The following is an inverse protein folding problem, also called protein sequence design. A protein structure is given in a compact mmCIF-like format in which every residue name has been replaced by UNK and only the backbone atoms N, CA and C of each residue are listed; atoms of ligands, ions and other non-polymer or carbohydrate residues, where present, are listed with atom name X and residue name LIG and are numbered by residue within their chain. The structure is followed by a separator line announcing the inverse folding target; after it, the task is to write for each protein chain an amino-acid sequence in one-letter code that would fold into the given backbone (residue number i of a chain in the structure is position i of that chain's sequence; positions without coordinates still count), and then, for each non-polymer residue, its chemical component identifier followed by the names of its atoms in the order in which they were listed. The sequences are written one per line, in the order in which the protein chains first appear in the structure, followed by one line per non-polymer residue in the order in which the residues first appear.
data_IF_918693452945
#
_entry.id   IF_918693452945
#
_cell.length_a   1.000
_cell.length_b   1.000
_cell.length_c   1.000
_cell.angle_alpha   90.00
_cell.angle_beta   90.00
_cell.angle_gamma   90.00
#
_symmetry.space_group_name_H-M   'P 1'
#
loop_
_entity.id
_entity.type
_entity.pdbx_description
1 polymer ?
#
# COMPACT_ATOMS: atom_id res chain seq x y z
N UNK A 1 5.90 -1.33 -37.39
CA UNK A 1 7.32 -1.51 -37.64
C UNK A 1 8.57 -1.34 -35.97
N UNK A 2 8.24 -2.53 -35.53
CA UNK A 2 9.85 -2.06 -34.39
C UNK A 2 11.03 -2.05 -35.08
N UNK A 3 11.50 -1.99 -35.85
CA UNK A 3 12.82 -2.00 -36.68
C UNK A 3 13.22 -0.31 -36.68
N UNK A 4 12.29 0.32 -37.08
CA UNK A 4 12.34 1.80 -36.76
C UNK A 4 12.91 2.48 -35.32
N UNK A 5 12.13 2.30 -34.74
CA UNK A 5 11.91 2.65 -32.99
C UNK A 5 13.17 2.20 -32.37
N UNK A 6 14.52 1.08 -32.63
CA UNK A 6 15.21 0.44 -31.95
C UNK A 6 16.65 1.26 -32.41
N UNK A 7 16.82 2.31 -32.46
CA UNK A 7 18.10 2.95 -32.79
C UNK A 7 18.25 3.42 -31.38
N UNK A 8 18.47 2.78 -30.02
CA UNK A 8 19.64 3.44 -29.38
C UNK A 8 18.51 2.67 -27.91
N UNK A 9 17.20 2.59 -28.60
CA UNK A 9 16.33 2.29 -26.64
C UNK A 9 16.11 0.21 -26.97
N UNK A 10 16.93 -0.10 -25.81
CA UNK A 10 16.46 -1.26 -25.71
C UNK A 10 15.13 -1.86 -25.76
N UNK A 11 14.81 -2.95 -26.59
CA UNK A 11 14.37 -3.69 -27.49
C UNK A 11 13.17 -4.03 -26.44
N UNK A 12 13.70 -4.82 -25.53
CA UNK A 12 13.23 -5.30 -24.30
C UNK A 12 11.95 -4.73 -23.46
N UNK A 13 12.30 -3.33 -23.63
CA UNK A 13 11.81 -1.92 -22.90
C UNK A 13 10.61 -1.66 -23.67
N UNK A 14 10.24 -1.51 -25.15
CA UNK A 14 9.97 -0.91 -26.12
C UNK A 14 8.76 -2.37 -26.24
N UNK A 15 8.93 -3.35 -26.31
CA UNK A 15 8.06 -4.51 -26.45
C UNK A 15 7.26 -4.28 -24.72
N UNK A 16 7.86 -4.54 -23.87
CA UNK A 16 7.54 -4.19 -22.45
C UNK A 16 6.25 -3.03 -22.39
N UNK A 17 6.54 -2.09 -22.95
CA UNK A 17 5.53 -0.85 -23.32
C UNK A 17 4.32 -1.09 -23.71
N UNK A 18 4.86 -1.58 -25.07
CA UNK A 18 3.75 -1.90 -25.73
C UNK A 18 2.60 -2.86 -24.94
N UNK A 19 2.96 -4.33 -24.25
CA UNK A 19 2.27 -4.69 -24.02
C UNK A 19 1.51 -4.73 -22.54
N UNK A 20 2.39 -3.26 -21.94
CA UNK A 20 1.62 -2.22 -20.61
C UNK A 20 0.52 -1.49 -21.05
N UNK A 21 0.89 -1.04 -22.30
CA UNK A 21 0.28 0.09 -22.95
C UNK A 21 -1.51 -0.54 -23.54
N UNK A 22 -1.48 -2.21 -24.46
CA UNK A 22 -2.56 -2.78 -24.38
C UNK A 22 -3.09 -3.39 -23.87
N UNK A 23 -2.88 -3.95 -22.63
CA UNK A 23 -3.18 -4.62 -20.89
C UNK A 23 -3.98 -2.57 -20.46
N UNK A 24 -3.29 -1.80 -20.27
CA UNK A 24 -4.16 -0.62 -19.66
C UNK A 24 -5.89 -0.65 -20.90
N UNK A 25 -5.73 -0.17 -21.93
CA UNK A 25 -6.21 -0.41 -22.96
C UNK A 25 -7.15 -1.17 -22.92
N UNK A 26 -6.98 -3.03 -22.38
CA UNK A 26 -8.04 -3.45 -22.30
C UNK A 26 -8.99 -3.64 -21.10
N UNK A 27 -8.13 -2.70 -20.01
CA UNK A 27 -9.12 -3.18 -18.79
C UNK A 27 -9.60 -1.65 -18.68
N UNK A 28 -9.06 -0.41 -19.19
CA UNK A 28 -10.11 0.75 -19.54
C UNK A 28 -11.48 0.76 -19.96
N UNK A 29 -12.17 0.73 -19.88
CA UNK A 29 -13.46 0.76 -19.89
C UNK A 29 -14.03 2.15 -20.78
N UNK A 30 -13.01 3.09 -20.56
CA UNK A 30 -13.24 4.50 -21.20
C UNK A 30 -14.66 5.20 -19.99
N UNK A 31 -15.40 4.67 -19.38
CA UNK A 31 -16.38 4.79 -18.42
C UNK A 31 -16.14 5.37 -17.01
N UNK A 32 -16.48 6.80 -17.04
CA UNK A 32 -15.91 7.23 -15.68
C UNK A 32 -16.49 6.01 -14.93
N UNK A 33 -15.91 6.04 -13.42
CA UNK A 33 -16.59 5.33 -12.24
C UNK A 33 -17.67 6.57 -11.59
N UNK A 34 -19.01 5.93 -11.58
CA UNK A 34 -20.05 6.87 -10.39
C UNK A 34 -19.11 7.16 -9.20
N UNK A 35 -19.61 8.22 -8.70
CA UNK A 35 -19.26 8.68 -7.40
C UNK A 35 -20.26 9.12 -6.55
N UNK A 36 -20.01 8.82 -5.51
CA UNK A 36 -21.66 9.22 -4.62
C UNK A 36 -21.52 10.96 -4.07
N UNK A 37 -22.41 11.67 -4.31
CA UNK A 37 -22.61 12.89 -4.04
C UNK A 37 -22.81 12.94 -2.44
N UNK A 38 -22.50 14.60 -2.10
CA UNK A 38 -22.53 14.57 -0.49
C UNK A 38 -23.44 14.78 -0.15
N UNK A 39 -23.92 15.02 0.94
CA UNK A 39 -25.01 15.74 1.30
C UNK A 39 -26.99 14.87 1.14
N UNK A 40 -26.49 13.85 -0.08
CA UNK A 40 -27.68 13.28 -0.73
C UNK A 40 -27.60 11.78 0.21
N UNK A 41 -28.76 10.87 0.34
CA UNK A 41 -28.51 9.58 0.21
C UNK A 41 -27.97 8.96 -0.81
N UNK A 42 -26.91 8.15 -1.07
CA UNK A 42 -26.70 7.78 -1.87
C UNK A 42 -26.60 5.79 -2.09
N UNK A 43 -27.95 5.19 -2.56
CA UNK A 43 -27.81 4.02 -2.47
C UNK A 43 -26.60 2.60 -3.29
N UNK A 44 -25.84 2.27 -2.54
CA UNK A 44 -25.02 1.12 -3.43
C UNK A 44 -25.46 -0.38 -3.37
N UNK A 45 -25.90 -1.62 -4.00
CA UNK A 45 -26.35 -2.45 -3.84
C UNK A 45 -24.82 -3.30 -4.69
N UNK A 46 -24.72 -4.01 -3.37
CA UNK A 46 -23.70 -5.21 -3.83
C UNK A 46 -23.87 -6.54 -4.14
N UNK A 47 -23.27 -6.63 -5.27
CA UNK A 47 -24.18 -8.51 -5.97
C UNK A 47 -22.80 -9.22 -6.57
N UNK A 48 -22.90 -10.34 -6.68
CA UNK A 48 -21.68 -11.28 -6.95
C UNK A 48 -21.84 -12.42 -6.72
N UNK A 49 -20.89 -13.90 -7.25
CA UNK A 49 -20.71 -15.05 -6.62
C UNK A 49 -20.83 -15.16 -5.15
N UNK A 50 -21.14 -16.33 -4.87
CA UNK A 50 -21.06 -17.02 -3.34
C UNK A 50 -19.69 -17.04 -3.39
N UNK A 51 -19.31 -16.34 -2.11
CA UNK A 51 -17.71 -16.46 -1.97
C UNK A 51 -16.78 -15.77 -1.93
N UNK A 52 -17.43 -14.49 -2.84
CA UNK A 52 -16.49 -13.39 -3.52
C UNK A 52 -15.96 -12.58 -2.62
N UNK A 53 -16.25 -12.27 -1.47
CA UNK A 53 -16.20 -11.75 -0.23
C UNK A 53 -16.95 -10.00 0.08
N UNK A 54 -18.35 -10.36 -0.85
CA UNK A 54 -19.13 -8.87 -0.51
C UNK A 54 -19.73 -8.76 0.96
N UNK A 55 -19.90 -9.27 1.83
CA UNK A 55 -20.21 -8.74 3.16
C UNK A 55 -19.08 -8.56 3.96
N UNK A 56 -17.63 -8.45 3.70
CA UNK A 56 -16.29 -8.14 3.83
C UNK A 56 -16.25 -6.92 3.21
N UNK A 57 -16.08 -6.91 2.17
CA UNK A 57 -15.83 -5.70 0.68
C UNK A 57 -16.89 -4.98 1.34
N UNK A 58 -18.72 -4.76 2.02
CA UNK A 58 -19.61 -4.16 2.04
C UNK A 58 -19.00 -3.46 3.11
N UNK A 59 -17.93 -3.85 4.30
CA UNK A 59 -17.46 -3.74 5.30
C UNK A 59 -16.66 -2.53 5.09
N UNK A 60 -15.74 -2.73 4.13
CA UNK A 60 -14.59 -2.21 3.57
C UNK A 60 -14.74 -0.96 2.75
N UNK A 61 -15.66 -0.98 1.94
CA UNK A 61 -16.08 0.48 1.51
C UNK A 61 -16.74 1.19 2.19
N UNK A 62 -18.02 0.65 3.26
CA UNK A 62 -18.38 1.66 3.98
C UNK A 62 -17.36 2.39 5.26
N UNK A 63 -16.25 1.71 5.53
CA UNK A 63 -15.26 1.80 6.56
C UNK A 63 -14.43 2.90 5.75
N UNK A 64 -14.00 3.09 4.47
CA UNK A 64 -12.70 3.70 3.52
C UNK A 64 -13.96 4.83 3.21
N UNK A 65 -15.13 5.35 3.13
CA UNK A 65 -16.08 6.45 3.17
C UNK A 65 -16.21 7.19 4.38
N UNK A 66 -16.33 6.40 5.87
CA UNK A 66 -16.64 6.28 7.10
C UNK A 66 -15.66 7.67 7.33
N UNK A 67 -14.14 6.85 7.30
CA UNK A 67 -12.83 7.65 7.25
C UNK A 67 -12.61 8.74 6.45
N UNK A 68 -13.34 9.20 5.57
CA UNK A 68 -13.13 10.23 4.72
C UNK A 68 -14.60 11.16 5.14
N UNK A 69 -15.08 11.05 6.30
CA UNK A 69 -15.95 11.81 7.13
C UNK A 69 -17.58 11.65 6.57
N UNK A 70 -17.72 10.59 5.46
CA UNK A 70 -19.26 9.84 5.08
C UNK A 70 -20.42 9.44 6.45
N UNK A 71 -21.22 9.46 6.20
CA UNK A 71 -22.15 9.00 7.17
C UNK A 71 -22.47 7.59 6.50
N UNK A 72 -21.48 6.87 6.54
CA UNK A 72 -22.41 5.35 6.19
C UNK A 72 -23.08 4.22 6.56
N UNK A 73 -23.83 3.32 6.35
CA UNK A 73 -24.87 2.51 6.76
C UNK A 73 -24.45 0.95 6.24
N UNK A 74 -24.84 0.12 6.54
CA UNK A 74 -24.72 -1.16 6.24
C UNK A 74 -26.39 -1.63 6.54
N UNK A 75 -27.16 -2.63 5.06
CA UNK A 75 -28.47 -3.43 5.34
C UNK A 75 -28.00 -4.79 4.75
N UNK A 76 -28.06 -6.03 5.92
CA UNK A 76 -27.90 -7.16 5.46
C UNK A 76 -28.70 -7.94 4.77
N UNK A 77 -29.20 -7.48 3.46
CA UNK A 77 -30.66 -8.57 2.71
C UNK A 77 -29.76 -9.61 2.02
N UNK A 78 -29.09 -10.33 2.97
CA UNK A 78 -28.42 -11.90 3.07
C UNK A 78 -29.18 -12.80 4.14
N UNK A 79 -30.76 -13.12 3.64
CA UNK A 79 -31.46 -14.04 4.25
C UNK A 79 -31.48 -15.40 3.86
N UNK A 80 -30.86 -15.36 3.36
CA UNK A 80 -30.36 -17.35 2.71
C UNK A 80 -29.49 -18.05 3.55
N UNK A 81 -28.25 -16.94 3.98
CA UNK A 81 -26.95 -17.79 3.97
C UNK A 81 -27.26 -17.61 5.76
N UNK A 82 -27.20 -18.76 6.51
CA UNK A 82 -26.94 -18.84 8.21
C UNK A 82 -25.95 -18.38 8.48
N UNK A 83 -26.12 -16.98 9.61
CA UNK A 83 -25.44 -16.40 9.73
C UNK A 83 -24.92 -15.12 9.52
N UNK A 84 -25.59 -14.65 8.23
CA UNK A 84 -25.14 -13.59 7.11
C UNK A 84 -25.14 -12.51 8.00
N UNK A 85 -26.49 -12.18 9.09
CA UNK A 85 -26.79 -11.30 9.90
C UNK A 85 -25.35 -11.01 10.52
N UNK A 86 -25.36 -11.99 11.64
CA UNK A 86 -24.37 -12.36 12.24
C UNK A 86 -22.83 -11.84 12.21
N UNK A 87 -22.43 -12.09 10.78
CA UNK A 87 -20.91 -11.41 9.96
C UNK A 87 -20.83 -10.33 10.09
N UNK A 88 -22.60 -9.55 9.43
CA UNK A 88 -22.54 -8.35 8.82
C UNK A 88 -22.37 -7.39 10.47
N UNK A 89 -23.46 -8.03 11.22
CA UNK A 89 -22.94 -7.41 12.71
C UNK A 89 -21.86 -7.00 13.57
N UNK A 90 -21.31 -8.50 13.54
CA UNK A 90 -19.83 -8.54 13.86
C UNK A 90 -18.80 -7.25 13.02
N UNK A 91 -18.76 -7.30 12.18
CA UNK A 91 -17.92 -6.80 11.27
C UNK A 91 -18.22 -5.31 11.28
N UNK A 92 -19.59 -4.43 11.41
CA UNK A 92 -20.24 -3.77 11.61
C UNK A 92 -19.81 -3.10 12.48
N UNK A 93 -19.76 -3.81 13.89
CA UNK A 93 -19.85 -3.58 15.13
C UNK A 93 -17.91 -3.07 15.28
N UNK A 94 -17.27 -3.94 14.43
CA UNK A 94 -15.54 -3.68 14.67
C UNK A 94 -15.58 -1.95 13.93
N UNK A 95 -16.43 -2.30 13.01
CA UNK A 95 -16.37 -0.64 12.22
C UNK A 95 -16.85 0.42 12.87
N UNK A 96 -17.26 -0.20 13.92
CA UNK A 96 -18.23 1.25 14.12
C UNK A 96 -19.32 2.10 13.14
N UNK A 97 -19.91 0.59 12.47
CA UNK A 97 -20.55 1.58 11.05
C UNK A 97 -22.26 1.12 11.66
N UNK A 98 -23.26 1.91 11.62
CA UNK A 98 -24.58 1.51 11.93
C UNK A 98 -24.95 0.44 10.86
N UNK A 99 -25.38 -0.91 11.19
CA UNK A 99 -26.39 -1.70 10.21
C UNK A 99 -27.93 -2.02 10.82
N UNK A 100 -28.48 -2.58 9.50
CA UNK A 100 -29.77 -3.03 9.58
C UNK A 100 -30.10 -4.85 8.92
N UNK A 101 -31.02 -5.11 9.42
CA UNK A 101 -31.18 -6.46 9.03
C UNK A 101 -32.06 -7.19 10.00
N UNK A 102 -32.16 -8.08 9.76
CA UNK A 102 -33.53 -8.84 10.58
C UNK A 102 -33.30 -10.22 10.63
N UNK A 103 -33.24 -10.67 11.62
CA UNK A 103 -33.06 -12.24 12.49
C UNK A 103 -34.86 -13.12 11.90
N UNK A 104 -36.13 -12.49 11.59
CA UNK A 104 -36.99 -13.03 11.49
C UNK A 104 -37.92 -12.90 10.66
N UNK A 105 -37.38 -11.64 9.68
CA UNK A 105 -37.82 -11.30 8.45
C UNK A 105 -36.88 -12.57 7.20
N UNK A 106 -37.82 -13.08 6.36
CA UNK A 106 -37.32 -14.16 5.46
C UNK A 106 -37.32 -12.94 4.12
N UNK A 107 -38.18 -12.44 4.18
CA UNK A 107 -38.19 -11.60 2.81
C UNK A 107 -36.77 -10.62 2.82
N UNK A 108 -35.87 -10.72 1.67
CA UNK A 108 -34.53 -9.89 1.31
C UNK A 108 -35.06 -8.66 0.83
N UNK A 109 -36.64 -8.29 0.03
CA UNK A 109 -36.68 -7.34 -0.36
C UNK A 109 -37.42 -6.25 0.50
N UNK A 110 -38.34 -6.78 1.61
CA UNK A 110 -38.77 -6.16 2.80
C UNK A 110 -37.44 -5.57 3.78
N UNK A 111 -36.64 -5.84 3.82
CA UNK A 111 -35.67 -5.77 4.75
C UNK A 111 -34.66 -4.73 3.94
N UNK A 112 -34.55 -4.96 2.96
CA UNK A 112 -33.87 -3.79 1.79
C UNK A 112 -34.72 -2.38 2.12
N UNK A 113 -35.48 -2.72 1.61
CA UNK A 113 -36.20 -1.09 1.59
C UNK A 113 -36.79 -0.43 2.82
N UNK A 114 -36.62 -1.66 3.83
CA UNK A 114 -36.98 -0.56 5.07
C UNK A 114 -35.64 -0.50 5.82
N UNK A 115 -34.07 -0.98 5.57
CA UNK A 115 -33.50 -0.73 6.13
C UNK A 115 -32.81 0.90 5.03
N UNK A 116 -33.19 0.66 3.57
CA UNK A 116 -32.52 1.71 3.00
C UNK A 116 -33.87 3.30 3.68
N UNK A 117 -35.01 2.83 3.80
CA UNK A 117 -35.67 4.19 4.28
C UNK A 117 -35.45 4.19 5.82
N UNK A 118 -35.18 3.24 6.96
CA UNK A 118 -34.93 3.58 7.45
C UNK A 118 -33.25 4.98 7.83
N UNK A 119 -32.21 4.36 6.93
CA UNK A 119 -31.15 5.47 6.88
C UNK A 119 -31.53 6.43 6.38
N UNK A 120 -32.20 6.75 5.11
CA UNK A 120 -32.45 7.51 4.58
C UNK A 120 -33.42 9.13 5.70
N UNK A 121 -33.93 8.71 6.37
CA UNK A 121 -34.50 9.89 7.49
C UNK A 121 -33.58 9.67 8.57
N UNK A 122 -32.63 8.76 8.63
CA UNK A 122 -31.86 8.97 9.65
C UNK A 122 -30.42 10.07 9.17
N UNK A 123 -30.76 10.69 7.58
CA UNK A 123 -29.96 11.42 6.90
C UNK A 123 -28.51 11.06 6.70
N UNK A 124 -28.27 9.49 6.82
CA UNK A 124 -27.18 8.81 5.98
C UNK A 124 -27.12 9.27 4.44
N UNK A 125 -25.82 9.48 4.11
CA UNK A 125 -25.38 9.57 2.58
C UNK A 125 -24.74 8.18 2.20
N UNK A 126 -23.98 7.44 2.83
CA UNK A 126 -23.90 6.42 1.78
C UNK A 126 -24.39 5.49 2.54
N UNK A 127 -25.84 4.50 1.67
CA UNK A 127 -26.46 3.01 2.32
C UNK A 127 -25.83 2.10 1.56
N UNK A 128 -25.42 0.73 1.90
CA UNK A 128 -24.90 -0.04 1.60
C UNK A 128 -25.55 -0.89 1.96
N UNK A 129 -26.21 -2.15 0.50
CA UNK A 129 -26.68 -3.12 0.79
C UNK A 129 -26.02 -4.05 0.24
N UNK A 130 -25.86 -5.57 1.23
CA UNK A 130 -25.41 -7.05 1.16
C UNK A 130 -26.28 -7.89 0.66
N UNK A 131 -26.30 -8.02 -0.15
CA UNK A 131 -27.12 -9.29 -1.09
C UNK A 131 -26.16 -10.53 -0.42
N UNK A 132 -27.67 -11.26 -0.68
CA UNK A 132 -27.06 -12.71 -0.77
C UNK A 132 -26.49 -13.05 -2.10
N UNK A 133 -24.97 -14.38 -1.86
CA UNK A 133 -24.50 -14.87 -3.45
C UNK A 133 -25.46 -15.54 -3.79
N UNK A 134 -24.99 -15.35 -5.35
CA UNK A 134 -26.23 -15.84 -6.60
C UNK A 134 -25.20 -16.90 -7.43
N UNK A 135 -25.13 -17.82 -7.46
CA UNK A 135 -25.09 -18.84 -8.97
C UNK A 135 -25.57 -18.65 -10.47
N UNK A 136 -24.73 -18.21 -11.39
CA UNK A 136 -25.52 -17.43 -12.53
C UNK A 136 -26.69 -18.22 -13.07
N UNK A 137 -26.82 -19.44 -12.49
CA UNK A 137 -27.56 -20.80 -13.32
C UNK A 137 -28.68 -21.12 -12.16
N UNK A 138 -29.19 -19.98 -11.49
CA UNK A 138 -29.89 -19.56 -10.24
C UNK A 138 -31.22 -18.55 -11.15
N UNK A 139 -31.74 -18.56 -11.96
CA UNK A 139 -32.63 -18.15 -12.24
C UNK A 139 -33.32 -17.11 -11.37
N UNK A 140 -34.60 -18.16 -10.49
CA UNK A 140 -35.71 -17.73 -9.29
C UNK A 140 -34.21 -16.67 -8.57
N UNK A 141 -33.43 -16.53 -8.45
CA UNK A 141 -32.16 -15.80 -6.98
C UNK A 141 -32.37 -14.83 -8.11
N UNK A 142 -31.77 -14.78 -9.54
CA UNK A 142 -31.69 -13.24 -10.69
C UNK A 142 -32.87 -12.26 -10.00
N UNK A 143 -33.73 -13.11 -10.43
CA UNK A 143 -35.49 -12.15 -9.95
C UNK A 143 -35.75 -11.83 -8.96
N UNK A 144 -35.19 -12.64 -7.61
CA UNK A 144 -35.34 -11.70 -6.34
C UNK A 144 -34.26 -10.66 -6.53
N UNK A 145 -33.40 -10.97 -7.16
CA UNK A 145 -32.18 -9.54 -6.93
C UNK A 145 -32.14 -8.32 -7.88
N UNK A 146 -33.67 -8.70 -9.07
CA UNK A 146 -33.87 -7.63 -9.63
C UNK A 146 -35.33 -6.70 -8.88
N UNK A 147 -36.34 -7.60 -7.99
CA UNK A 147 -36.89 -6.87 -7.59
C UNK A 147 -36.04 -6.59 -6.40
N UNK A 148 -35.32 -6.78 -5.82
CA UNK A 148 -34.37 -6.02 -4.57
C UNK A 148 -33.80 -4.99 -5.33
N UNK A 149 -33.37 -4.83 -6.44
CA UNK A 149 -32.91 -3.52 -7.31
C UNK A 149 -33.84 -2.22 -7.62
N UNK A 150 -34.88 -3.32 -8.53
CA UNK A 150 -36.25 -2.26 -8.53
C UNK A 150 -36.64 -1.72 -7.51
N UNK A 151 -37.09 -2.22 -6.24
CA UNK A 151 -37.18 -1.40 -4.97
C UNK A 151 -36.63 -0.40 -4.48
N UNK A 152 -35.21 -1.06 -4.24
CA UNK A 152 -34.23 0.25 -3.32
C UNK A 152 -34.10 1.33 -4.49
N UNK A 153 -34.03 1.11 -5.48
CA UNK A 153 -33.68 1.81 -7.03
C UNK A 153 -31.86 2.46 -6.50
N UNK A 154 -31.18 1.43 -6.71
CA UNK A 154 -29.12 1.84 -6.04
C UNK A 154 -29.12 2.71 -7.23
N UNK A 155 -28.45 3.99 -6.62
CA UNK A 155 -27.70 4.72 -7.73
C UNK A 155 -26.24 4.15 -8.02
N UNK A 156 -25.76 3.13 -7.79
CA UNK A 156 -24.52 2.35 -8.15
C UNK A 156 -24.79 0.50 -7.68
N UNK A 157 -24.62 0.10 -8.51
CA UNK A 157 -24.57 -1.63 -8.57
C UNK A 157 -23.42 -2.15 -8.55
N UNK A 158 -22.92 -2.39 -7.56
CA UNK A 158 -21.06 -3.26 -7.72
C UNK A 158 -21.28 -4.80 -7.66
N UNK A 159 -20.00 -4.79 -8.70
CA UNK A 159 -20.48 -6.31 -8.77
C UNK A 159 -18.61 -7.05 -8.20
N UNK A 160 -19.07 -7.81 -6.94
CA UNK A 160 -17.82 -8.12 -6.46
C UNK A 160 -17.42 -9.54 -6.73
N UNK A 161 -16.08 -9.65 -7.52
CA UNK A 161 -15.59 -11.08 -8.16
C UNK A 161 -14.24 -11.10 -7.29
N UNK A 162 -14.33 -12.15 -7.08
CA UNK A 162 -12.86 -13.50 -6.74
C UNK A 162 -11.63 -12.89 -7.66
N UNK A 163 -10.42 -12.49 -7.49
CA UNK A 163 -8.84 -12.33 -8.16
C UNK A 163 -8.96 -13.76 -8.62
N UNK A 164 -9.00 -14.79 -7.73
CA UNK A 164 -8.96 -16.14 -8.40
C UNK A 164 -9.64 -16.91 -9.24
N UNK A 165 -11.08 -16.17 -10.25
CA UNK A 165 -11.83 -16.76 -10.74
C UNK A 165 -11.21 -16.38 -12.15
N UNK A 166 -11.48 -17.64 -12.85
CA UNK A 166 -10.63 -17.84 -13.98
C UNK A 166 -11.37 -17.40 -15.29
N UNK A 167 -11.71 -18.50 -16.02
CA UNK A 167 -12.63 -18.15 -17.59
C UNK A 167 -13.98 -18.26 -17.08
N UNK A 168 -14.15 -18.82 -16.31
CA UNK A 168 -15.76 -18.38 -15.83
C UNK A 168 -16.30 -17.15 -15.56
N UNK A 169 -15.09 -16.09 -15.46
CA UNK A 169 -15.44 -14.91 -15.02
C UNK A 169 -16.48 -13.96 -15.95
N UNK A 170 -16.34 -13.93 -17.35
CA UNK A 170 -16.94 -13.73 -18.25
C UNK A 170 -18.28 -14.18 -18.59
N UNK A 171 -18.43 -15.46 -18.34
CA UNK A 171 -20.07 -15.86 -18.12
C UNK A 171 -20.85 -15.07 -17.18
N UNK A 172 -20.28 -15.46 -15.98
CA UNK A 172 -20.70 -14.63 -14.87
C UNK A 172 -21.11 -12.97 -14.87
N UNK A 173 -20.16 -12.45 -15.36
CA UNK A 173 -20.36 -11.32 -15.05
C UNK A 173 -21.38 -10.47 -16.48
N UNK A 174 -21.51 -11.60 -17.16
CA UNK A 174 -22.69 -11.11 -18.67
C UNK A 174 -23.74 -11.44 -17.59
N UNK A 175 -24.09 -12.71 -17.49
CA UNK A 175 -24.86 -12.89 -16.46
C UNK A 175 -25.53 -11.71 -15.57
N UNK A 176 -25.29 -11.53 -14.46
CA UNK A 176 -25.24 -9.99 -14.08
C UNK A 176 -25.95 -8.60 -14.46
N UNK A 177 -24.26 -8.07 -15.41
CA UNK A 177 -25.16 -7.50 -16.47
C UNK A 177 -26.30 -7.44 -17.08
N UNK A 178 -26.29 -8.64 -17.68
CA UNK A 178 -27.70 -8.50 -18.72
C UNK A 178 -29.11 -8.36 -17.61
N UNK A 179 -29.16 -8.90 -16.47
CA UNK A 179 -30.25 -8.44 -15.48
C UNK A 179 -30.44 -7.92 -14.52
N UNK A 180 -29.18 -6.83 -13.76
CA UNK A 180 -29.02 -5.98 -13.59
C UNK A 180 -27.97 -4.90 -13.74
N UNK A 181 -28.35 -3.43 -13.88
CA UNK A 181 -27.27 -2.38 -14.36
C UNK A 181 -26.10 -2.41 -13.93
N UNK A 182 -24.97 -3.35 -13.51
CA UNK A 182 -23.56 -3.13 -12.96
C UNK A 182 -23.13 -1.71 -13.26
N UNK A 183 -23.05 -1.09 -12.60
CA UNK A 183 -22.05 0.10 -12.65
C UNK A 183 -20.98 0.29 -12.05
N UNK A 184 -20.07 -0.69 -11.50
CA UNK A 184 -18.89 -0.57 -11.47
C UNK A 184 -18.35 -1.89 -10.29
N UNK A 185 -17.13 -2.49 -10.47
CA UNK A 185 -16.20 -3.71 -10.52
C UNK A 185 -15.54 -4.12 -8.92
N UNK A 186 -15.68 -4.15 -8.36
CA UNK A 186 -14.93 -4.67 -6.77
C UNK A 186 -13.82 -6.10 -7.36
N UNK A 187 -12.49 -6.30 -7.77
CA UNK A 187 -11.54 -7.21 -7.28
C UNK A 187 -11.28 -7.76 -5.71
N UNK A 188 -11.45 -8.66 -5.38
CA UNK A 188 -11.08 -9.11 -4.10
C UNK A 188 -10.02 -10.28 -3.97
N UNK A 189 -9.50 -10.60 -2.93
CA UNK A 189 -8.68 -12.16 -2.79
C UNK A 189 -7.26 -11.63 -3.68
N UNK A 190 -6.57 -10.18 -3.64
CA UNK A 190 -5.50 -10.14 -4.61
C UNK A 190 -3.94 -9.90 -3.77
N UNK A 191 -4.35 -9.97 -2.59
CA UNK A 191 -3.30 -10.70 -1.72
C UNK A 191 -3.08 -12.26 -1.72
N UNK A 192 -3.65 -13.13 -2.23
CA UNK A 192 -3.24 -14.05 -3.26
C UNK A 192 -2.30 -14.11 -4.39
N UNK A 193 -1.81 -15.49 -4.75
CA UNK A 193 -1.30 -15.64 -5.57
C UNK A 193 -1.93 -15.58 -7.17
N UNK A 194 -2.82 -15.04 -7.04
CA UNK A 194 -4.21 -14.98 -7.65
C UNK A 194 -3.20 -13.59 -8.57
N UNK A 195 -3.45 -13.77 -10.15
CA UNK A 195 -2.73 -12.89 -11.02
C UNK A 195 -4.36 -11.92 -11.38
N UNK A 196 -5.46 -11.94 -10.86
CA UNK A 196 -6.58 -11.17 -11.42
C UNK A 196 -7.30 -11.25 -12.78
N UNK A 197 -6.63 -12.09 -13.19
CA UNK A 197 -6.86 -12.38 -14.95
C UNK A 197 -8.26 -12.05 -15.11
N UNK A 198 -9.17 -12.51 -14.19
CA UNK A 198 -10.44 -12.38 -14.44
C UNK A 198 -11.05 -11.08 -14.30
N UNK A 199 -10.47 -10.14 -13.93
CA UNK A 199 -11.08 -8.56 -14.23
C UNK A 199 -11.20 -8.40 -15.33
N UNK A 200 -10.01 -8.51 -16.03
CA UNK A 200 -9.96 -8.14 -18.25
C UNK A 200 -11.53 -8.69 -17.65
N UNK A 201 -11.66 -10.08 -18.10
CA UNK A 201 -12.92 -10.30 -18.61
C UNK A 201 -14.02 -9.72 -18.05
N UNK A 202 -14.20 -9.35 -16.72
CA UNK A 202 -14.98 -8.94 -16.06
C UNK A 202 -15.47 -7.73 -16.46
N UNK A 203 -14.51 -6.67 -16.53
CA UNK A 203 -14.47 -5.32 -17.60
C UNK A 203 -14.94 -5.66 -18.81
N UNK A 204 -14.79 -6.28 -19.54
CA UNK A 204 -14.72 -6.74 -21.12
C UNK A 204 -16.18 -7.30 -21.36
N UNK A 205 -16.77 -7.74 -20.23
CA UNK A 205 -17.70 -8.03 -19.99
C UNK A 205 -19.62 -7.14 -19.67
N UNK A 206 -18.96 -6.26 -18.67
CA UNK A 206 -19.78 -5.71 -18.05
C UNK A 206 -19.28 -4.21 -18.25
N UNK A 207 -18.77 -4.09 -19.28
CA UNK A 207 -18.31 -2.30 -19.53
C UNK A 207 -17.99 -1.32 -18.57
N UNK A 208 -18.05 -2.14 -17.31
CA UNK A 208 -17.77 -1.17 -15.68
C UNK A 208 -16.23 -1.21 -15.31
N UNK A 209 -16.07 -0.07 -15.10
CA UNK A 209 -15.11 0.38 -14.67
C UNK A 209 -14.64 -0.25 -13.25
N UNK A 210 -13.22 -0.74 -12.81
CA UNK A 210 -12.80 -1.52 -11.73
C UNK A 210 -12.68 0.01 -10.70
N UNK A 211 -13.33 0.02 -9.67
CA UNK A 211 -13.09 1.43 -8.77
C UNK A 211 -11.90 0.76 -7.66
N UNK A 212 -12.36 -0.09 -6.81
CA UNK A 212 -11.78 -0.91 -5.59
C UNK A 212 -11.07 -1.86 -6.14
N UNK A 213 -10.10 -2.47 -5.02
CA UNK A 213 -8.93 -4.09 -4.75
C UNK A 213 -9.41 -4.26 -3.60
N UNK A 214 -9.83 -5.62 -3.16
CA UNK A 214 -9.07 -5.82 -1.74
C UNK A 214 -7.76 -6.73 -1.68
N UNK A 215 -7.12 -6.23 -1.07
CA UNK A 215 -5.81 -6.50 -0.85
C UNK A 215 -5.50 -7.62 0.89
N UNK A 216 -6.24 -8.18 1.49
CA UNK A 216 -6.45 -8.82 2.53
C UNK A 216 -7.71 -8.83 2.94
N UNK A 217 -7.52 -9.62 4.32
CA UNK A 217 -8.85 -9.67 5.13
C UNK A 217 -9.18 -8.49 6.55
N UNK A 218 -7.96 -7.58 6.69
CA UNK A 218 -8.23 -6.94 7.38
C UNK A 218 -9.34 -5.56 7.23
N UNK A 219 -9.61 -4.95 7.49
CA UNK A 219 -10.65 -4.14 7.13
C UNK A 219 -9.94 -2.76 6.49
N UNK A 220 -9.16 -2.75 7.21
CA UNK A 220 -8.40 -1.42 6.34
C UNK A 220 -7.09 -2.00 4.66
N UNK A 221 -7.39 -3.41 4.68
CA UNK A 221 -6.88 -3.92 3.31
C UNK A 221 -7.44 -4.04 2.40
N UNK A 222 -8.14 -2.49 1.83
CA UNK A 222 -9.09 -1.78 0.55
C UNK A 222 -8.44 -0.43 0.11
N UNK A 223 -8.21 -0.59 -1.37
CA UNK A 223 -7.31 0.27 -1.88
C UNK A 223 -8.19 0.34 -3.34
N UNK A 224 -8.01 1.88 -3.56
CA UNK A 224 -8.59 2.20 -4.98
C UNK A 224 -8.02 1.59 -6.04
N UNK A 225 -8.75 1.03 -6.79
CA UNK A 225 -8.32 0.61 -8.07
C UNK A 225 -7.51 1.46 -8.67
N UNK A 226 -5.96 1.38 -9.29
CA UNK A 226 -5.46 2.01 -10.92
C UNK A 226 -5.13 1.15 -11.28
N UNK A 227 -5.43 1.62 -12.85
CA UNK A 227 -5.05 0.73 -14.07
C UNK A 227 -3.44 0.00 -13.90
N UNK A 228 -2.73 1.22 -14.30
CA UNK A 228 -0.97 1.18 -14.30
C UNK A 228 -0.38 0.39 -12.84
N UNK A 229 -0.57 0.92 -11.84
CA UNK A 229 -0.19 0.17 -10.79
C UNK A 229 -0.63 -1.40 -10.98
N UNK A 230 -1.79 -1.62 -11.38
CA UNK A 230 -2.23 -3.06 -11.19
C UNK A 230 -1.74 -3.94 -12.57
N UNK A 231 -1.59 -3.52 -13.51
CA UNK A 231 -0.62 -3.71 -14.89
C UNK A 231 0.92 -4.02 -14.67
N UNK A 232 1.29 -3.37 -13.97
CA UNK A 232 2.88 -3.23 -13.31
C UNK A 232 3.29 -4.42 -12.62
N UNK A 233 1.76 -4.47 -11.71
CA UNK A 233 2.33 -6.14 -10.71
C UNK A 233 1.78 -7.21 -11.02
N UNK A 234 1.01 -6.97 -12.32
CA UNK A 234 0.63 -7.74 -12.79
C UNK A 234 1.87 -8.82 -14.00
N UNK A 235 2.60 -7.89 -14.57
CA UNK A 235 3.92 -8.03 -15.23
C UNK A 235 4.88 -8.02 -14.52
N UNK A 236 4.84 -8.06 -13.05
CA UNK A 236 6.29 -8.90 -12.11
C UNK A 236 7.36 -7.09 -12.09
N UNK A 237 6.56 -5.82 -12.38
CA UNK A 237 7.22 -4.78 -12.63
C UNK A 237 7.67 -3.80 -11.62
N UNK A 238 6.90 -4.33 -10.26
CA UNK A 238 6.95 -3.87 -9.18
C UNK A 238 6.18 -2.66 -9.03
N UNK A 239 5.68 -1.83 -7.87
CA UNK A 239 4.61 -0.28 -7.67
C UNK A 239 5.36 0.50 -7.46
N UNK A 240 6.23 1.17 -8.36
CA UNK A 240 6.57 2.31 -7.64
C UNK A 240 6.11 3.48 -7.67
N UNK A 241 4.36 3.58 -8.45
CA UNK A 241 4.23 4.68 -8.28
C UNK A 241 3.12 4.61 -6.86
N UNK A 242 2.23 3.61 -6.63
CA UNK A 242 1.29 3.03 -5.58
C UNK A 242 2.29 3.28 -4.10
N UNK A 243 3.45 3.01 -4.08
CA UNK A 243 4.53 2.94 -2.96
C UNK A 243 5.34 4.58 -2.59
N UNK A 244 5.07 5.59 -3.87
CA UNK A 244 4.78 6.65 -3.00
C UNK A 244 4.19 7.17 -3.00
N UNK A 245 2.53 7.17 -3.15
CA UNK A 245 1.59 7.26 -2.94
C UNK A 245 1.14 7.13 -1.04
N UNK A 246 2.18 5.52 -0.80
CA UNK A 246 1.39 4.98 0.40
C UNK A 246 2.29 5.96 1.22
N UNK A 247 3.60 6.35 0.39
CA UNK A 247 4.68 7.10 1.67
C UNK A 247 3.82 8.67 1.86
N UNK A 248 3.16 8.89 0.92
CA UNK A 248 2.63 10.84 1.13
C UNK A 248 1.52 10.40 2.07
N UNK A 249 0.36 9.58 1.78
CA UNK A 249 -0.03 9.45 3.24
C UNK A 249 0.20 8.91 4.43
N UNK A 250 1.14 8.36 4.30
CA UNK A 250 1.82 8.32 6.00
C UNK A 250 2.36 9.31 6.54
N UNK A 251 2.74 10.47 5.90
CA UNK A 251 2.49 11.66 6.50
C UNK A 251 3.83 11.87 6.99
N UNK A 252 5.06 11.57 6.56
CA UNK A 252 6.27 11.27 6.85
C UNK A 252 6.99 12.65 7.27
N UNK A 253 6.36 13.58 7.02
CA UNK A 253 6.78 14.96 7.11
C UNK A 253 6.50 15.91 8.73
N UNK A 254 5.77 14.61 9.38
CA UNK A 254 5.03 15.02 10.32
C UNK A 254 5.73 14.78 11.96
N UNK A 255 7.04 14.35 11.39
CA UNK A 255 8.39 14.12 12.78
C UNK A 255 9.95 15.15 12.62
N UNK A 256 8.92 16.20 12.61
CA UNK A 256 10.27 17.63 12.75
C UNK A 256 11.12 17.09 13.97
N UNK A 257 10.87 16.16 15.16
CA UNK A 257 11.35 15.79 15.97
C UNK A 257 12.83 14.33 16.13
N UNK A 258 12.11 14.10 15.29
CA UNK A 258 12.79 13.08 14.68
C UNK A 258 14.18 13.56 13.76
N UNK A 259 13.61 14.51 12.89
CA UNK A 259 14.55 14.64 12.00
C UNK A 259 15.59 15.39 12.33
N UNK A 260 15.10 15.81 13.84
CA UNK A 260 16.03 16.89 14.65
C UNK A 260 17.28 16.45 15.75
N UNK A 261 16.71 15.26 16.19
CA UNK A 261 17.32 13.89 16.72
C UNK A 261 18.08 13.35 16.22
N UNK A 262 17.97 12.77 14.84
CA UNK A 262 18.64 12.38 13.51
C UNK A 262 19.76 13.18 13.15
N UNK A 263 19.62 14.22 13.08
CA UNK A 263 20.64 15.65 12.44
C UNK A 263 21.34 15.35 13.55
N UNK A 264 21.45 15.63 14.88
CA UNK A 264 22.29 15.76 16.53
C UNK A 264 22.35 13.99 16.69
N UNK A 265 22.66 13.67 15.88
CA UNK A 265 23.50 12.00 15.93
C UNK A 265 23.01 11.37 17.44
N UNK A 266 21.68 11.36 17.84
CA UNK A 266 21.10 10.95 19.06
C UNK A 266 20.36 10.07 18.87
N UNK A 267 20.29 8.80 19.28
CA UNK A 267 19.35 7.33 18.68
C UNK A 267 19.06 6.97 20.60
N UNK A 268 17.88 6.99 21.06
CA UNK A 268 17.41 6.04 22.03
C UNK A 268 17.07 5.02 21.99
N UNK A 269 17.14 4.44 22.77
CA UNK A 269 15.84 3.16 22.93
C UNK A 269 14.96 3.26 22.19
N UNK A 270 13.99 4.31 23.18
CA UNK A 270 12.87 5.11 22.72
C UNK A 270 12.57 5.58 21.60
N UNK A 271 13.57 5.97 20.69
CA UNK A 271 13.27 6.84 19.32
C UNK A 271 13.35 5.20 18.77
N UNK A 272 14.09 4.20 18.58
CA UNK A 272 13.87 3.30 18.24
C UNK A 272 12.62 1.94 18.28
N UNK A 273 11.82 2.30 19.77
CA UNK A 273 10.53 1.89 19.90
C UNK A 273 9.76 2.78 18.86
N UNK A 274 9.67 3.73 19.24
CA UNK A 274 8.75 4.33 18.18
C UNK A 274 8.96 4.15 17.09
N UNK A 275 9.87 3.67 15.85
CA UNK A 275 10.37 3.22 14.76
C UNK A 275 9.81 1.85 14.74
N UNK A 276 9.88 1.13 15.65
CA UNK A 276 9.14 -0.48 15.64
C UNK A 276 7.43 0.20 15.82
N UNK A 277 7.19 1.14 16.46
CA UNK A 277 5.63 1.25 16.30
C UNK A 277 5.18 1.95 15.00
N UNK A 278 5.84 2.57 14.73
CA UNK A 278 5.60 3.07 12.72
C UNK A 278 5.47 2.34 12.52
N UNK A 279 6.34 0.77 12.22
CA UNK A 279 6.66 -0.18 11.45
C UNK A 279 5.33 -1.13 11.94
N UNK A 280 4.79 -1.26 12.83
CA UNK A 280 4.01 -2.05 13.37
C UNK A 280 2.63 -1.51 12.48
N UNK A 281 2.41 -0.23 13.02
CA UNK A 281 0.94 0.72 12.23
C UNK A 281 1.37 0.32 10.60
N UNK A 282 1.84 0.23 9.82
CA UNK A 282 2.30 0.20 8.13
C UNK A 282 1.80 -1.03 7.88
N UNK A 283 1.55 -1.96 8.72
CA UNK A 283 1.46 -3.42 8.47
C UNK A 283 2.48 -4.39 7.75
N UNK A 284 2.00 -5.45 7.10
CA UNK A 284 3.11 -6.59 6.59
C UNK A 284 4.25 -5.49 5.64
N UNK A 285 5.31 -5.76 6.21
CA UNK A 285 6.32 -4.81 5.90
C UNK A 285 6.93 -5.74 4.36
N UNK A 286 6.78 -6.91 4.00
CA UNK A 286 6.86 -7.77 2.58
C UNK A 286 6.06 -7.36 1.53
N UNK A 287 4.85 -6.18 2.02
CA UNK A 287 4.25 -5.83 1.00
C UNK A 287 5.25 -4.64 0.22
N UNK A 288 5.25 -3.90 1.18
CA UNK A 288 6.38 -2.70 0.52
C UNK A 288 7.41 -2.80 0.21
N UNK A 289 8.28 -4.10 0.68
CA UNK A 289 9.39 -4.83 0.13
C UNK A 289 9.79 -5.04 -0.83
N UNK A 290 8.08 -6.07 -1.08
CA UNK A 290 8.26 -6.62 -3.19
C UNK A 290 7.72 -5.59 -3.64
N UNK A 291 7.60 -4.20 -3.77
CA UNK A 291 7.05 -3.20 -4.65
C UNK A 291 8.68 -2.36 -4.77
N UNK A 292 9.71 -2.53 -4.35
CA UNK A 292 10.74 -2.07 -4.85
C UNK A 292 11.80 -2.83 -5.84
N UNK A 293 12.24 -2.70 -7.10
CA UNK A 293 13.06 -3.09 -7.92
C UNK A 293 14.43 -2.99 -7.54
N UNK A 294 15.11 -4.51 -7.34
CA UNK A 294 16.31 -4.52 -7.58
C UNK A 294 16.99 -4.42 -5.75
N UNK A 295 16.32 -4.75 -4.82
CA UNK A 295 16.33 -5.14 -3.52
C UNK A 295 16.37 -6.83 -3.32
N UNK A 296 17.52 -7.34 -2.98
CA UNK A 296 17.91 -8.74 -3.42
C UNK A 296 17.65 -9.28 -2.08
N UNK A 297 17.28 -10.80 -2.65
CA UNK A 297 16.56 -12.00 -2.34
C UNK A 297 17.15 -11.79 -0.87
N UNK A 298 18.41 -11.48 -0.06
CA UNK A 298 19.19 -11.63 0.79
C UNK A 298 18.55 -11.37 2.29
N UNK A 299 17.74 -10.04 2.57
CA UNK A 299 16.95 -9.30 3.34
C UNK A 299 15.44 -10.28 3.63
N UNK A 300 14.98 -10.55 2.85
CA UNK A 300 14.27 -11.77 2.52
C UNK A 300 14.65 -13.30 3.12
N UNK A 301 14.68 -13.23 4.34
CA UNK A 301 14.72 -14.94 4.63
C UNK A 301 13.63 -15.13 4.63
N UNK A 302 13.71 -16.60 3.98
CA UNK A 302 12.25 -17.43 3.69
C UNK A 302 10.98 -17.46 4.94
N UNK A 303 11.44 -17.12 5.95
CA UNK A 303 10.70 -16.50 6.88
C UNK A 303 9.00 -15.35 6.72
N UNK A 304 8.11 -16.23 7.19
CA UNK A 304 6.90 -15.61 7.10
C UNK A 304 6.32 -14.27 7.21
N UNK A 305 5.76 -13.19 6.92
CA UNK A 305 6.14 -12.27 7.19
C UNK A 305 4.88 -11.96 8.25
N UNK A 306 4.06 -12.91 8.79
CA UNK A 306 3.76 -12.96 10.24
C UNK A 306 4.66 -13.48 11.31
N UNK A 307 6.00 -14.18 10.97
CA UNK A 307 6.90 -14.03 12.20
C UNK A 307 8.03 -12.73 11.78
N UNK A 308 8.12 -12.15 11.26
CA UNK A 308 8.87 -10.86 11.09
C UNK A 308 8.10 -9.39 11.75
N UNK A 309 6.66 -9.50 11.87
CA UNK A 309 6.00 -8.75 12.89
C UNK A 309 5.76 -9.47 14.51
N UNK A 310 5.68 -10.75 14.58
CA UNK A 310 6.00 -11.34 15.74
C UNK A 310 7.38 -11.21 16.53
N UNK A 311 8.26 -10.94 15.69
CA UNK A 311 9.56 -10.43 16.32
C UNK A 311 9.80 -8.92 16.34
N UNK A 312 9.06 -8.35 15.95
CA UNK A 312 8.92 -6.66 16.36
C UNK A 312 8.23 -6.54 17.27
N UNK A 313 6.91 -7.34 17.82
CA UNK A 313 6.52 -7.28 18.58
C UNK A 313 7.13 -7.70 20.38
N UNK A 314 8.10 -8.84 19.90
CA UNK A 314 9.22 -9.42 20.73
C UNK A 314 9.85 -8.23 21.36
N UNK A 315 10.29 -7.64 20.41
CA UNK A 315 11.63 -6.78 20.68
C UNK A 315 10.88 -5.50 21.82
N UNK A 316 9.33 -5.33 21.71
CA UNK A 316 9.19 -4.10 21.82
C UNK A 316 8.22 -4.19 23.18
N UNK A 317 7.80 -5.83 23.41
CA UNK A 317 7.61 -6.09 25.01
C UNK A 317 9.21 -6.31 25.84
N UNK A 318 10.44 -6.93 24.99
CA UNK A 318 11.63 -6.48 25.86
C UNK A 318 11.51 -4.99 26.38
N UNK A 319 11.29 -4.30 25.33
CA UNK A 319 11.14 -2.87 25.95
C UNK A 319 10.78 -2.33 27.05
N UNK A 320 9.39 -2.60 26.40
CA UNK A 320 8.30 -2.13 27.63
C UNK A 320 8.83 -2.61 29.39
N UNK A 321 9.54 -3.88 29.47
CA UNK A 321 10.47 -4.28 30.60
C UNK A 321 11.38 -3.27 31.20
N UNK A 322 11.56 -2.11 30.27
CA UNK A 322 12.71 -1.35 30.66
C UNK A 322 12.33 -0.02 31.37
N UNK A 323 13.02 0.70 32.52
CA UNK A 323 12.97 2.00 33.17
C UNK A 323 13.09 3.04 31.50
N UNK A 324 12.65 4.51 32.10
CA UNK A 324 12.71 5.64 31.46
C UNK A 324 14.25 5.63 31.37
N UNK A 325 14.76 5.84 32.56
CA UNK A 325 16.29 5.56 32.48
C UNK A 325 16.95 4.87 31.50
N UNK A 326 16.48 3.92 31.48
CA UNK A 326 17.28 3.02 30.16
C UNK A 326 16.96 3.31 28.88
N UNK A 327 15.84 3.84 28.39
CA UNK A 327 14.96 4.11 27.37
C UNK A 327 15.27 5.52 26.44
N UNK A 328 15.43 6.36 27.63
CA UNK A 328 15.89 7.61 27.21
C UNK A 328 17.45 8.50 27.08
N UNK A 329 18.20 7.16 27.46
CA UNK A 329 20.33 7.20 27.85
C UNK A 329 20.60 7.15 26.00
N UNK A 330 21.06 8.32 26.01
CA UNK A 330 22.17 8.52 24.98
C UNK A 330 22.58 7.12 24.33
N UNK A 331 23.10 6.73 25.04
CA UNK A 331 24.08 4.97 25.44
C UNK A 331 23.66 3.82 26.36
N UNK A 332 22.02 3.81 25.50
CA UNK A 332 21.92 2.31 26.32
C UNK A 332 22.19 1.34 26.56
N UNK A 333 22.83 0.81 25.04
CA UNK A 333 23.78 -0.56 25.23
C UNK A 333 24.59 -0.50 26.32
N UNK A 334 25.29 0.79 26.72
CA UNK A 334 26.54 0.71 27.81
C UNK A 334 25.76 0.54 29.07
N UNK A 335 24.49 0.91 29.42
CA UNK A 335 24.01 0.96 30.66
C UNK A 335 23.75 -0.69 30.80
N UNK A 336 22.98 -1.61 29.73
CA UNK A 336 23.06 -2.81 29.86
C UNK A 336 24.14 -3.62 29.93
N UNK A 337 25.57 -3.20 29.45
CA UNK A 337 27.26 -3.59 29.19
C UNK A 337 27.52 -3.56 31.24
N UNK A 338 27.22 -2.37 31.32
CA UNK A 338 27.55 -2.15 32.91
C UNK A 338 27.39 -2.69 34.34
N UNK A 339 26.10 -3.02 33.65
CA UNK A 339 24.76 -3.34 35.10
C UNK A 339 24.20 -4.73 34.03
N UNK A 340 24.59 -6.01 34.31
CA UNK A 340 24.00 -6.96 33.60
C UNK A 340 22.75 -7.77 34.25
N UNK A 341 22.64 -7.13 36.07
CA UNK A 341 21.48 -7.41 36.44
C UNK A 341 19.97 -7.11 35.96
N UNK A 342 20.40 -5.69 35.27
CA UNK A 342 19.46 -5.34 34.19
C UNK A 342 18.96 -6.11 33.26
N UNK A 343 19.58 -6.79 32.68
CA UNK A 343 19.49 -7.63 31.58
C UNK A 343 17.92 -8.90 32.37
N UNK A 344 19.51 -9.64 33.43
CA UNK A 344 17.81 -10.48 34.26
C UNK A 344 16.28 -9.94 34.94
N UNK A 345 16.94 -8.90 34.94
CA UNK A 345 15.53 -7.98 35.21
C UNK A 345 14.29 -7.97 33.91
N UNK A 346 14.94 -7.71 32.77
CA UNK A 346 13.95 -6.98 31.99
C UNK A 346 13.30 -8.49 31.04
N UNK A 347 14.59 -9.48 31.17
CA UNK A 347 14.48 -10.91 31.15
C UNK A 347 13.18 -11.78 31.66
N UNK A 348 13.01 -11.22 32.62
CA UNK A 348 12.08 -11.94 33.74
C UNK A 348 10.42 -11.20 33.69
N UNK A 349 10.40 -10.05 33.23
CA UNK A 349 9.84 -8.84 32.84
C UNK A 349 8.56 -9.14 31.70
N UNK A 350 9.94 -9.06 30.62
CA UNK A 350 9.11 -9.56 29.30
C UNK A 350 9.04 -11.17 29.31
N UNK A 351 9.22 -12.25 29.72
CA UNK A 351 9.00 -13.45 29.95
C UNK A 351 10.05 -14.31 28.73
N UNK A 352 11.27 -13.69 28.41
CA UNK A 352 12.21 -14.11 27.55
C UNK A 352 13.50 -15.02 28.54
N UNK A 353 14.31 -14.87 27.38
CA UNK A 353 15.93 -15.56 27.87
C UNK A 353 16.76 -14.24 27.79
N UNK A 354 17.98 -13.99 28.58
CA UNK A 354 18.93 -13.10 28.63
C UNK A 354 19.70 -12.49 27.46
N UNK A 355 19.71 -13.64 26.61
CA UNK A 355 20.42 -13.88 25.11
C UNK A 355 19.23 -13.07 24.67
N UNK A 356 17.92 -13.17 24.59
CA UNK A 356 17.12 -12.39 23.37
C UNK A 356 17.54 -11.06 24.20
N UNK A 357 17.46 -10.29 25.49
CA UNK A 357 17.83 -9.52 25.47
C UNK A 357 19.49 -8.46 24.94
N UNK A 358 20.07 -9.62 25.39
CA UNK A 358 21.65 -9.36 24.89
C UNK A 358 21.66 -8.96 22.82
N UNK A 359 20.86 -9.63 22.78
CA UNK A 359 20.63 -9.68 21.19
C UNK A 359 19.62 -8.48 20.61
N UNK A 360 18.96 -8.19 21.19
CA UNK A 360 18.23 -6.76 20.78
C UNK A 360 19.24 -5.61 21.34
N UNK A 361 19.78 -5.66 22.76
CA UNK A 361 21.03 -4.17 22.85
C UNK A 361 22.63 -4.57 21.09
N UNK A 362 22.33 -5.22 20.77
CA UNK A 362 23.28 -5.45 20.23
C UNK A 362 23.06 -5.15 19.05
N UNK A 363 21.59 -5.21 18.42
CA UNK A 363 20.80 -4.93 17.09
C UNK A 363 20.76 -3.30 17.25
N UNK A 364 20.44 -2.54 18.82
CA UNK A 364 20.20 -1.40 19.11
C UNK A 364 21.61 -0.58 18.85
N UNK A 365 22.73 -1.82 19.10
CA UNK A 365 23.64 -0.99 18.95
C UNK A 365 24.68 -0.58 17.44
N UNK A 366 24.15 -1.92 16.37
CA UNK A 366 24.28 -1.57 15.12
C UNK A 366 23.52 -0.51 14.73
N UNK A 367 22.24 -0.47 14.97
CA UNK A 367 21.44 0.64 14.92
C UNK A 367 21.76 2.41 14.69
N UNK A 368 22.49 2.23 16.53
CA UNK A 368 22.76 3.46 16.48
C UNK A 368 23.97 3.96 15.67
N UNK A 369 24.97 2.91 15.38
CA UNK A 369 26.21 3.12 14.89
C UNK A 369 25.74 3.49 13.35
N UNK A 370 24.74 3.02 12.93
CA UNK A 370 24.56 3.22 11.63
C UNK A 370 23.93 5.02 11.13
N UNK A 371 22.96 5.44 12.29
CA UNK A 371 22.32 6.56 12.28
C UNK A 371 23.63 7.17 12.66
N UNK A 372 24.51 6.71 13.64
CA UNK A 372 25.63 8.57 14.09
C UNK A 372 26.29 8.43 12.51
N UNK A 373 26.33 7.28 12.08
CA UNK A 373 27.35 7.92 10.48
C UNK A 373 26.41 8.40 9.56
N UNK A 374 24.80 8.35 9.51
CA UNK A 374 24.20 9.06 8.70
C UNK A 374 23.85 10.49 8.97
N UNK A 375 23.79 10.81 10.14
CA UNK A 375 24.10 12.20 11.16
C UNK A 375 25.01 12.99 10.89
N UNK A 376 26.09 12.10 10.94
CA UNK A 376 27.63 12.60 10.60
C UNK A 376 27.81 12.89 8.86
N UNK A 377 27.00 12.35 8.20
CA UNK A 377 26.85 12.63 6.62
C UNK A 377 26.30 13.75 6.50
N UNK A 378 24.80 14.16 6.89
CA UNK A 378 24.21 15.16 6.84
C UNK A 378 24.41 16.52 7.05
N UNK A 379 25.37 16.31 8.54
CA UNK A 379 26.13 17.66 8.85
C UNK A 379 27.24 18.09 7.75
N UNK A 380 27.64 17.27 7.29
CA UNK A 380 28.35 17.48 5.50
C UNK A 380 27.56 18.52 4.29
N UNK A 381 26.65 17.95 4.91
CA UNK A 381 25.26 18.30 3.80
C UNK A 381 24.36 19.63 4.13
N UNK A 382 24.55 19.97 5.07
CA UNK A 382 23.93 21.13 5.90
C UNK A 382 23.97 21.92 4.29
N UNK A 383 23.13 22.33 3.62
CA UNK A 383 22.95 23.25 2.81
C UNK A 383 22.87 24.78 3.10
N UNK A 384 24.01 25.40 3.00
CA UNK A 384 24.03 26.97 3.26
C UNK A 384 25.54 27.24 3.17
N UNK A 385 26.20 26.72 3.48
CA UNK A 385 27.82 27.23 3.70
C UNK A 385 28.99 26.70 3.00
N UNK A 386 28.88 26.38 1.57
CA UNK A 386 29.87 25.64 0.62
C UNK A 386 30.45 26.98 0.17
N UNK A 387 30.98 28.25 0.46
CA UNK A 387 31.50 29.55 -0.05
C UNK A 387 32.61 30.18 0.79
N UNK A 388 33.04 29.43 2.11
CA UNK A 388 34.24 30.17 2.80
C UNK A 388 34.66 28.92 3.50
N UNK A 389 35.99 28.61 3.41
CA UNK A 389 37.47 27.54 3.64
C UNK A 389 36.83 26.42 3.34
N UNK A 390 36.79 26.19 2.46
CA UNK A 390 37.13 24.84 1.94
C UNK A 390 39.41 24.64 2.12
N UNK A 391 39.78 23.67 2.42
CA UNK A 391 41.48 23.48 3.13
C UNK A 391 41.81 23.06 1.71
N UNK A 392 42.38 23.25 0.84
CA UNK A 392 43.15 22.83 -0.66
C UNK A 392 43.40 21.33 -0.35
N UNK A 393 43.96 21.20 1.15
CA UNK A 393 44.55 19.67 0.57
C UNK A 393 43.20 18.82 1.16
N UNK A 394 42.45 19.39 1.90
CA UNK A 394 41.01 18.22 1.79
C UNK A 394 40.70 17.94 0.68
N UNK A 395 40.34 18.68 -0.22
CA UNK A 395 39.80 18.75 -1.97
C UNK A 395 41.37 17.40 -2.99
N UNK A 396 42.88 17.89 -2.63
CA UNK A 396 42.87 16.61 -3.00
C UNK A 396 42.91 15.30 -2.48
N UNK A 397 42.75 14.93 -1.26
CA UNK A 397 42.17 13.89 -0.74
C UNK A 397 41.44 13.29 -1.46
N UNK A 398 40.07 14.35 -1.63
CA UNK A 398 38.51 14.21 -2.32
C UNK A 398 39.20 13.40 -3.70
N UNK A 399 39.42 14.06 -4.29
CA UNK A 399 39.67 14.30 -5.55
C UNK A 399 40.62 12.85 -6.06
N UNK A 400 41.65 12.55 -4.92
CA UNK A 400 42.36 11.08 -5.27
C UNK A 400 41.61 9.86 -4.63
N UNK A 401 40.48 9.55 -3.98
CA UNK A 401 39.63 9.05 -3.48
C UNK A 401 38.27 8.57 -4.70
N UNK A 402 37.94 9.88 -5.66
CA UNK A 402 37.36 9.84 -6.38
C UNK A 402 37.72 9.62 -7.67
N UNK A 403 39.06 9.51 -8.16
CA UNK A 403 39.43 8.90 -9.40
C UNK A 403 39.82 6.98 -9.09
N UNK A 404 40.06 6.77 -8.02
CA UNK A 404 40.03 5.38 -7.91
C UNK A 404 38.45 4.56 -7.69
N UNK A 405 37.14 5.50 -7.58
CA UNK A 405 36.17 4.72 -7.61
C UNK A 405 35.74 4.80 -9.03
N UNK A 406 36.03 5.60 -10.22
CA UNK A 406 35.84 5.89 -11.18
C UNK A 406 36.04 4.31 -12.02
N UNK A 407 35.50 3.85 -12.93
CA UNK A 407 35.83 2.58 -14.01
C UNK A 407 36.93 3.37 -14.91
N UNK A 408 37.83 2.49 -15.00
CA UNK A 408 38.97 3.24 -16.18
C UNK A 408 38.33 3.53 -17.72
N UNK A 409 37.46 2.70 -18.13
CA UNK A 409 36.70 2.97 -18.95
C UNK A 409 36.26 4.22 -19.01
N UNK A 410 35.39 4.46 -18.10
CA UNK A 410 35.11 5.87 -17.81
C UNK A 410 35.65 7.10 -18.53
N UNK A 411 36.87 6.73 -17.62
CA UNK A 411 37.46 7.79 -17.24
C UNK A 411 38.43 8.22 -18.90
N UNK A 412 38.91 6.87 -19.53
CA UNK A 412 39.20 7.57 -21.20
C UNK A 412 38.46 7.82 -21.89
N UNK A 413 36.74 7.84 -21.52
CA UNK A 413 35.61 7.88 -22.54
C UNK A 413 35.83 9.83 -22.25
N UNK A 414 35.95 10.03 -21.20
CA UNK A 414 35.96 11.21 -20.57
C UNK A 414 37.23 12.35 -20.89
N UNK A 415 38.39 11.84 -21.48
CA UNK A 415 39.64 12.30 -21.94
C UNK A 415 40.25 12.24 -20.59
N UNK A 416 40.16 11.25 -19.80
CA UNK A 416 41.60 11.15 -18.51
C UNK A 416 41.23 12.22 -17.88
N UNK A 417 42.05 12.42 -16.78
CA UNK A 417 42.15 13.22 -15.85
C UNK A 417 42.01 14.59 -15.96
N UNK A 418 42.70 15.28 -17.33
CA UNK A 418 42.42 16.78 -17.55
C UNK A 418 40.88 17.05 -17.56
N UNK A 419 40.15 16.14 -18.55
CA UNK A 419 38.36 16.08 -18.93
C UNK A 419 37.57 16.31 -17.69
N UNK A 420 38.17 15.40 -16.55
CA UNK A 420 37.56 15.47 -15.53
C UNK A 420 37.82 16.73 -14.74
N UNK A 421 38.97 17.12 -15.00
CA UNK A 421 39.07 18.30 -14.45
C UNK A 421 38.48 19.90 -14.85
N UNK A 422 38.26 19.55 -16.28
CA UNK A 422 37.32 20.36 -17.22
C UNK A 422 35.78 20.61 -17.24
N UNK A 423 35.64 19.34 -16.78
CA UNK A 423 33.97 18.93 -16.42
C UNK A 423 34.15 19.18 -15.06
N UNK A 424 34.64 19.73 -13.79
CA UNK A 424 35.01 19.93 -12.64
C UNK A 424 34.75 21.41 -12.86
N UNK A 425 35.66 22.45 -13.47
CA UNK A 425 35.72 23.72 -13.72
C UNK A 425 34.29 24.22 -14.50
N UNK A 426 33.55 23.28 -15.46
CA UNK A 426 32.47 23.54 -15.90
C UNK A 426 30.97 23.40 -14.78
N UNK A 427 31.05 22.33 -13.73
CA UNK A 427 30.05 22.33 -12.82
C UNK A 427 30.37 23.57 -11.53
N UNK A 428 31.49 24.38 -11.32
CA UNK A 428 31.94 25.08 -10.83
C UNK A 428 31.29 26.78 -11.18
N UNK A 429 31.09 27.31 -12.44
CA UNK A 429 31.27 28.14 -13.37
C UNK A 429 29.57 28.25 -12.95
N UNK A 430 28.60 27.64 -12.71
CA UNK A 430 27.38 27.88 -12.91
C UNK A 430 26.44 26.94 -14.08
N UNK A 431 25.66 26.20 -13.28
CA UNK A 431 24.21 25.78 -14.00
C UNK A 431 23.68 24.62 -12.71
N UNK A 432 22.47 24.97 -12.66
CA UNK A 432 21.36 24.04 -11.94
C UNK A 432 21.36 22.66 -12.71
N UNK A 433 20.18 21.48 -12.54
CA UNK A 433 19.71 20.19 -12.85
C UNK A 433 18.70 20.64 -14.35
N UNK A 434 18.86 21.93 -14.94
CA UNK A 434 18.36 21.63 -16.57
C UNK A 434 19.37 22.09 -17.89
N UNK A 435 20.78 22.04 -16.98
CA UNK A 435 21.63 22.50 -18.00
C UNK A 435 22.07 20.68 -19.29
N UNK A 436 21.45 19.46 -18.83
CA UNK A 436 21.72 18.13 -19.35
C UNK A 436 21.26 17.84 -20.50
N UNK A 437 19.69 19.19 -21.02
CA UNK A 437 19.41 18.72 -21.92
C UNK A 437 20.15 18.80 -23.34
N UNK A 438 20.84 19.72 -23.80
CA UNK A 438 22.09 20.52 -24.59
C UNK A 438 23.10 18.97 -24.78
N UNK A 439 23.29 18.22 -24.19
CA UNK A 439 24.43 17.03 -24.47
C UNK A 439 23.81 15.99 -25.02
N UNK A 440 22.57 15.80 -25.79
CA UNK A 440 22.06 14.67 -26.43
C UNK A 440 21.18 15.27 -27.70
N UNK A 441 20.54 16.39 -28.10
CA UNK A 441 20.55 17.25 -29.34
C UNK A 441 21.97 17.36 -30.28
N UNK A 442 21.97 15.96 -31.15
CA UNK A 442 22.49 16.52 -32.73
C UNK A 442 21.73 17.34 -33.78
N UNK A 443 22.15 18.90 -33.49
CA UNK A 443 21.63 19.11 -35.59
C UNK A 443 21.72 18.18 -36.12
N UNK A 444 20.74 17.67 -36.79
CA UNK A 444 20.35 17.39 -38.72
C UNK A 444 19.54 16.49 -38.74
#
# INVERSE_FOLDING_TARGET
NLEETAVGLNKRRLIQSAVVKELVRLIDPEVKPWQPVKNKPNVVMFVGLQGSGKTTTCTKYAYHFMRRGWKTALVCADTFRAGAFDQLKQNATKARIPFYGSYTESDPLVIAMDGVETFRKDNFELIIVDTSGRHAQEESLFEEMLQISNGIQPDNIIFVMDASIGQACELQAKAFKSKVDVGSVIVTKLDSHAKGGGALSAVAATKSPIIFIGTGEHIDDFEPFKTKPFISKLLGMGDVQGLIEKVNDLKLEDNEELMKKLQHGQFTLRDMYEQFQNIMKMGPFGQIMGMIPGFGTEFISKSGEQESQARLRKMMCIMDSMNDNELDHLDGAKLFKTQPGRCARVARGAGVSIRDVQDLITQYSKFAQMVKKMGGIKGLFKQGDMTKNVNPTQMQKLNSQMSKLIDPRILHQIGGSSGLQSMMRQFQQGGGPGGLGKLFGGDK
#
